data_IF_537699901148
#
_entry.id   IF_537699901148
#
_cell.length_a   1.000
_cell.length_b   1.000
_cell.length_c   1.000
_cell.angle_alpha   90.00
_cell.angle_beta   90.00
_cell.angle_gamma   90.00
#
_symmetry.space_group_name_H-M   'P 1'
#
loop_
_entity.id
_entity.type
_entity.pdbx_description
1 polymer ?
#
# COMPACT_ATOMS: atom_id res chain seq x y z
N UNK A 1 -27.51 22.44 0.25
CA UNK A 1 -25.94 22.55 0.36
C UNK A 1 -25.69 21.40 1.58
N UNK A 2 -25.05 20.44 0.76
CA UNK A 2 -24.26 19.18 1.45
C UNK A 2 -23.53 18.93 2.89
N UNK A 3 -23.36 18.62 4.21
CA UNK A 3 -22.88 18.58 4.71
C UNK A 3 -21.56 18.05 4.65
N UNK A 4 -20.37 18.58 4.35
CA UNK A 4 -18.98 18.29 4.16
C UNK A 4 -17.83 17.89 5.10
N UNK A 5 -18.38 17.52 6.56
CA UNK A 5 -17.26 17.48 7.56
C UNK A 5 -17.38 15.71 8.29
N UNK A 6 -18.16 14.74 7.33
CA UNK A 6 -17.71 13.11 8.08
C UNK A 6 -16.55 12.93 7.83
N UNK A 7 -15.92 13.28 7.37
CA UNK A 7 -14.84 12.07 6.77
C UNK A 7 -13.39 13.27 7.57
N UNK A 8 -12.74 12.63 8.25
CA UNK A 8 -11.57 13.01 8.98
C UNK A 8 -10.61 13.68 8.33
N UNK A 9 -10.18 14.33 7.50
CA UNK A 9 -9.58 15.09 6.38
C UNK A 9 -8.86 13.89 5.32
N UNK A 10 -9.55 12.06 5.87
CA UNK A 10 -8.44 10.87 5.03
C UNK A 10 -9.29 10.56 3.91
N UNK A 11 -10.20 11.26 3.28
CA UNK A 11 -10.74 10.66 2.10
C UNK A 11 -10.08 10.37 1.17
N UNK A 12 -8.84 10.65 1.06
CA UNK A 12 -7.73 10.03 0.26
C UNK A 12 -7.54 8.76 0.40
N UNK A 13 -7.15 8.42 1.48
CA UNK A 13 -6.55 7.32 2.45
C UNK A 13 -8.11 5.96 1.47
N UNK A 14 -9.55 6.67 1.81
CA UNK A 14 -10.37 5.34 1.32
C UNK A 14 -10.52 5.34 -0.70
N UNK A 15 -10.36 6.54 -0.73
CA UNK A 15 -9.88 6.68 -2.28
C UNK A 15 -9.34 5.39 -2.91
N UNK A 16 -7.75 5.70 -2.25
CA UNK A 16 -6.69 4.63 -2.49
C UNK A 16 -7.25 3.40 -2.23
N UNK A 17 -7.40 3.08 -1.46
CA UNK A 17 -7.43 1.32 -0.55
C UNK A 17 -8.69 0.89 -1.41
N UNK A 18 -9.77 1.97 -2.22
CA UNK A 18 -11.17 1.19 -2.41
C UNK A 18 -10.26 0.72 -4.50
N UNK A 19 -9.96 1.71 -4.92
CA UNK A 19 -9.11 1.45 -5.93
C UNK A 19 -8.35 0.52 -5.88
N UNK A 20 -7.51 -0.01 -5.14
CA UNK A 20 -6.67 -1.18 -5.02
C UNK A 20 -7.41 -2.11 -3.99
N UNK A 21 -8.38 -2.81 -3.60
CA UNK A 21 -9.11 -3.64 -3.65
C UNK A 21 -9.90 -3.91 -5.11
N UNK A 22 -9.82 -2.77 -6.08
CA UNK A 22 -10.53 -3.12 -6.90
C UNK A 22 -9.85 -3.88 -7.83
N UNK A 23 -8.66 -3.45 -8.16
CA UNK A 23 -7.43 -3.95 -8.75
C UNK A 23 -7.02 -5.08 -7.85
N UNK A 24 -6.95 -5.77 -6.58
CA UNK A 24 -6.97 -6.92 -6.24
C UNK A 24 -7.88 -8.18 -6.92
N UNK A 25 -9.17 -7.28 -6.60
CA UNK A 25 -10.36 -7.98 -7.65
C UNK A 25 -10.48 -8.53 -9.03
N UNK A 26 -9.80 -7.77 -9.79
CA UNK A 26 -9.66 -8.23 -11.16
C UNK A 26 -8.07 -9.04 -11.23
N UNK A 27 -7.29 -8.84 -10.02
CA UNK A 27 -6.05 -9.92 -10.33
C UNK A 27 -6.41 -11.00 -9.52
N UNK A 28 -7.66 -11.38 -8.91
CA UNK A 28 -8.22 -12.27 -8.06
C UNK A 28 -8.91 -13.49 -9.59
N UNK A 29 -9.24 -12.36 -10.69
CA UNK A 29 -10.11 -13.18 -11.55
C UNK A 29 -9.17 -13.85 -12.69
N UNK A 30 -7.84 -13.11 -12.81
CA UNK A 30 -7.01 -13.20 -13.94
C UNK A 30 -6.09 -14.42 -13.18
N UNK A 31 -5.80 -14.93 -11.87
CA UNK A 31 -5.42 -15.80 -11.12
C UNK A 31 -6.33 -17.18 -11.57
N UNK A 32 -7.79 -17.16 -11.58
CA UNK A 32 -8.65 -17.82 -11.82
C UNK A 32 -8.49 -17.95 -13.43
N UNK A 33 -8.60 -17.42 -14.23
CA UNK A 33 -8.41 -18.02 -15.41
C UNK A 33 -6.84 -18.28 -15.75
N UNK A 34 -5.76 -17.75 -15.48
CA UNK A 34 -4.61 -18.74 -15.57
C UNK A 34 -4.65 -20.05 -14.93
N UNK A 35 -5.44 -20.72 -13.85
CA UNK A 35 -5.40 -21.78 -13.61
C UNK A 35 -6.48 -22.64 -14.26
N UNK A 36 -7.11 -21.87 -15.12
CA UNK A 36 -8.12 -22.45 -16.06
C UNK A 36 -7.77 -22.31 -17.25
N UNK A 37 -6.23 -22.30 -17.91
CA UNK A 37 -5.74 -22.40 -18.71
C UNK A 37 -6.34 -21.69 -19.92
N UNK A 38 -7.22 -20.09 -19.77
CA UNK A 38 -7.39 -19.25 -20.47
C UNK A 38 -5.63 -18.76 -21.42
N UNK A 39 -5.79 -19.14 -22.35
CA UNK A 39 -4.63 -18.68 -23.10
C UNK A 39 -4.48 -17.27 -23.40
N UNK A 40 -5.31 -16.68 -23.71
CA UNK A 40 -5.10 -14.89 -23.44
C UNK A 40 -4.40 -14.41 -22.04
N UNK A 41 -4.75 -15.14 -20.88
CA UNK A 41 -4.15 -14.37 -19.75
C UNK A 41 -2.87 -15.01 -19.84
N UNK A 42 -2.07 -16.46 -19.82
CA UNK A 42 -1.04 -16.97 -20.05
C UNK A 42 -0.37 -16.12 -20.48
N UNK A 43 -0.21 -15.45 -21.81
CA UNK A 43 0.18 -14.66 -22.66
C UNK A 43 0.52 -13.38 -22.26
N UNK A 44 -0.59 -12.98 -21.04
CA UNK A 44 -0.89 -11.24 -20.70
C UNK A 44 0.73 -11.88 -18.82
N UNK A 45 0.55 -12.42 -18.22
CA UNK A 45 1.61 -13.10 -17.18
C UNK A 45 2.07 -14.30 -18.05
N UNK A 46 3.23 -14.39 -18.86
CA UNK A 46 4.22 -15.19 -19.02
C UNK A 46 4.94 -15.78 -17.83
N UNK A 47 5.05 -14.84 -16.69
CA UNK A 47 5.63 -15.41 -15.54
C UNK A 47 5.39 -16.10 -14.82
N UNK A 48 5.95 -16.65 -13.95
CA UNK A 48 4.95 -17.94 -12.46
C UNK A 48 3.83 -17.23 -11.89
N UNK A 49 2.51 -17.84 -12.06
CA UNK A 49 1.49 -17.42 -11.49
C UNK A 49 1.28 -17.07 -10.39
N UNK A 50 2.39 -17.66 -9.36
CA UNK A 50 2.76 -17.06 -7.58
C UNK A 50 2.97 -15.75 -7.65
N UNK A 51 3.62 -15.28 -8.61
CA UNK A 51 3.96 -13.76 -8.21
C UNK A 51 2.70 -12.74 -9.01
N UNK A 52 1.95 -13.54 -9.33
CA UNK A 52 0.36 -13.15 -9.91
C UNK A 52 -0.67 -12.84 -8.75
N UNK A 53 -0.23 -13.96 -7.67
CA UNK A 53 -1.08 -14.33 -6.61
C UNK A 53 -0.30 -13.50 -5.59
N UNK A 54 0.79 -13.38 -5.58
CA UNK A 54 1.79 -12.58 -4.71
C UNK A 54 1.37 -11.07 -4.48
N UNK A 55 1.22 -10.66 -5.65
CA UNK A 55 0.82 -9.40 -6.39
C UNK A 55 -0.64 -9.08 -5.92
N UNK A 56 -1.44 -10.03 -5.83
CA UNK A 56 -2.86 -10.20 -5.29
C UNK A 56 -2.81 -9.43 -3.91
N UNK A 57 -2.04 -10.79 -3.42
CA UNK A 57 -2.48 -10.56 -1.69
C UNK A 57 -1.23 -9.22 -0.71
N UNK A 58 -0.65 -8.94 -1.81
CA UNK A 58 0.21 -7.68 -1.35
C UNK A 58 -1.11 -6.63 -2.01
N UNK A 59 -1.65 -6.23 -2.70
CA UNK A 59 -2.80 -5.26 -3.04
C UNK A 59 -3.73 -5.66 -1.64
N UNK A 60 -4.32 -6.72 -1.39
CA UNK A 60 -5.36 -6.81 -0.11
C UNK A 60 -4.66 -6.13 1.05
N UNK A 61 -3.32 -6.48 1.18
CA UNK A 61 -2.77 -6.31 2.52
C UNK A 61 -2.30 -4.66 2.59
N UNK A 62 -1.98 -3.97 1.41
CA UNK A 62 -1.82 -2.77 1.49
C UNK A 62 -3.22 -1.86 1.61
N UNK A 63 -4.00 -2.25 1.00
CA UNK A 63 -5.00 -1.84 1.14
C UNK A 63 -6.11 -2.07 2.52
N UNK A 64 -5.97 -3.03 3.37
CA UNK A 64 -5.75 -3.44 4.65
C UNK A 64 -5.20 -2.36 5.62
N UNK A 65 -4.31 -2.31 5.54
CA UNK A 65 -3.29 -1.26 6.08
C UNK A 65 -3.51 -0.12 5.98
N UNK A 66 -3.93 0.66 4.84
CA UNK A 66 -4.52 2.01 4.44
C UNK A 66 -5.67 2.07 5.58
N UNK A 67 -6.97 1.06 5.36
CA UNK A 67 -8.02 1.34 5.96
C UNK A 67 -7.86 0.72 7.19
N UNK A 68 -6.83 0.37 8.02
CA UNK A 68 -6.82 0.55 9.45
C UNK A 68 -6.18 1.29 9.92
N UNK A 69 -5.45 2.09 9.24
CA UNK A 69 -4.82 3.86 9.77
C UNK A 69 -5.76 4.89 9.29
N UNK A 70 -6.47 4.58 8.71
CA UNK A 70 -7.53 5.43 8.23
C UNK A 70 -8.69 5.44 9.92
N UNK A 71 -8.91 3.58 10.30
CA UNK A 71 -9.57 3.77 11.19
C UNK A 71 -9.04 4.01 12.29
N UNK A 72 -7.93 4.41 12.79
CA UNK A 72 -7.43 5.13 13.98
C UNK A 72 -7.81 6.63 14.01
N UNK A 73 -8.81 7.47 12.90
CA UNK A 73 -9.48 8.39 13.23
C UNK A 73 -8.36 9.41 13.38
N UNK A 74 -6.76 9.24 13.68
CA UNK A 74 -6.00 10.11 13.36
C UNK A 74 -5.61 11.33 12.41
N UNK A 75 -5.87 12.62 12.12
CA UNK A 75 -5.63 13.65 11.13
C UNK A 75 -4.28 12.93 10.71
N UNK A 76 -3.92 12.95 9.42
CA UNK A 76 -2.42 12.44 9.61
C UNK A 76 -2.06 13.82 8.25
N UNK A 77 -0.75 14.34 7.78
CA UNK A 77 -0.38 15.21 7.36
C UNK A 77 -0.82 15.05 5.86
N UNK A 78 -1.10 15.43 4.86
CA UNK A 78 -1.26 15.22 3.21
C UNK A 78 -0.53 14.51 2.32
N UNK A 79 1.09 14.98 2.66
CA UNK A 79 2.14 14.38 2.15
C UNK A 79 2.20 12.40 2.54
N UNK A 80 1.79 12.38 3.85
CA UNK A 80 1.50 11.33 4.48
C UNK A 80 0.09 10.17 3.96
N UNK A 81 0.03 11.00 3.80
CA UNK A 81 -1.65 10.46 3.08
C UNK A 81 -1.29 9.75 1.47
N UNK A 82 -0.60 10.44 0.98
CA UNK A 82 -0.19 10.68 -0.92
C UNK A 82 0.86 9.47 -0.58
N UNK A 83 2.01 9.74 -0.01
CA UNK A 83 2.93 8.62 -0.16
C UNK A 83 2.64 7.51 -0.15
N UNK A 84 1.79 7.00 1.31
CA UNK A 84 0.56 5.93 1.61
C UNK A 84 0.17 5.56 0.42
N UNK A 85 -0.86 5.94 -0.06
CA UNK A 85 -1.72 5.82 -1.48
C UNK A 85 -0.83 5.05 -2.50
N UNK A 86 0.58 6.00 -2.86
CA UNK A 86 0.79 5.99 -4.02
C UNK A 86 1.98 5.18 -3.89
N UNK A 87 2.66 4.97 -2.71
CA UNK A 87 3.56 3.79 -2.31
C UNK A 87 3.03 2.52 -2.22
N UNK A 88 2.03 2.54 -1.09
CA UNK A 88 0.83 0.71 -1.81
C UNK A 88 0.85 0.43 -2.83
N UNK A 89 0.48 1.93 -3.85
CA UNK A 89 0.22 1.10 -5.53
C UNK A 89 1.65 0.72 -5.54
N UNK A 90 2.47 1.50 -6.07
CA UNK A 90 3.84 1.24 -6.62
C UNK A 90 4.54 -0.13 -5.99
N UNK A 91 4.55 -0.02 -4.97
CA UNK A 91 4.84 -1.63 -4.10
C UNK A 91 3.81 -3.11 -4.82
N UNK A 92 3.18 -2.88 -4.77
CA UNK A 92 2.10 -4.34 -5.11
C UNK A 92 1.95 -4.35 -6.40
N UNK A 93 2.55 -3.52 -7.46
CA UNK A 93 2.82 -3.20 -8.87
C UNK A 93 3.84 -3.81 -9.41
N UNK A 94 5.14 -3.80 -8.59
CA UNK A 94 6.23 -4.48 -8.24
C UNK A 94 5.93 -6.35 -8.63
N UNK A 95 5.33 -6.75 -7.68
CA UNK A 95 4.94 -7.93 -8.06
C UNK A 95 4.26 -8.49 -9.69
N UNK A 96 3.14 -7.20 -9.49
CA UNK A 96 2.90 -7.54 -10.72
C UNK A 96 3.77 -7.14 -11.99
N UNK A 97 4.90 -6.57 -11.90
CA UNK A 97 5.41 -6.58 -13.33
C UNK A 97 6.66 -7.82 -12.72
N UNK A 98 6.76 -8.37 -12.13
CA UNK A 98 7.28 -9.40 -12.04
C UNK A 98 6.55 -10.66 -12.83
N UNK A 99 5.37 -10.83 -12.84
CA UNK A 99 4.23 -11.62 -13.49
C UNK A 99 4.28 -11.42 -14.56
N UNK A 100 4.28 -9.87 -15.24
CA UNK A 100 4.21 -9.51 -17.11
C UNK A 100 5.72 -9.57 -17.90
N UNK A 101 6.51 -9.39 -16.57
CA UNK A 101 8.15 -8.97 -17.21
C UNK A 101 9.04 -10.10 -16.61
N UNK A 102 8.38 -11.47 -16.87
CA UNK A 102 9.64 -12.46 -15.68
C UNK A 102 11.39 -12.14 -15.54
N UNK A 103 12.19 -11.39 -17.07
CA UNK A 103 13.10 -10.85 -16.99
C UNK A 103 13.65 -9.78 -16.32
N UNK A 104 12.70 -9.23 -15.58
CA UNK A 104 13.36 -8.61 -14.58
C UNK A 104 13.24 -9.27 -12.96
N UNK A 105 12.16 -10.25 -13.08
CA UNK A 105 12.60 -11.00 -11.59
C UNK A 105 13.66 -12.03 -11.39
N UNK A 106 14.48 -11.71 -10.73
CA UNK A 106 15.75 -12.49 -9.93
C UNK A 106 15.41 -13.60 -9.75
N UNK A 107 14.22 -14.37 -9.79
CA UNK A 107 14.07 -15.84 -9.30
C UNK A 107 13.25 -16.56 -10.89
N UNK A 108 13.43 -15.47 -11.69
CA UNK A 108 12.89 -16.66 -13.19
C UNK A 108 14.18 -16.66 -13.90
N UNK A 109 14.41 -18.10 -14.40
CA UNK A 109 15.58 -18.37 -15.58
C UNK A 109 15.84 -17.73 -16.39
N UNK A 110 14.78 -16.49 -17.13
CA UNK A 110 15.48 -15.47 -18.28
C UNK A 110 15.42 -14.15 -17.33
N UNK A 111 15.83 -13.99 -15.89
CA UNK A 111 16.13 -12.97 -15.39
C UNK A 111 17.91 -12.52 -16.38
N UNK A 112 17.47 -11.05 -17.03
CA UNK A 112 18.65 -10.46 -17.02
C UNK A 112 19.02 -8.79 -16.72
N UNK A 113 20.38 -9.23 -15.89
CA UNK A 113 20.79 -7.68 -14.78
C UNK A 113 21.27 -6.61 -15.77
N UNK A 114 20.83 -6.54 -16.79
CA UNK A 114 21.24 -5.55 -17.99
C UNK A 114 20.61 -4.70 -18.93
N UNK A 115 20.76 -3.46 -19.10
CA UNK A 115 20.11 -2.91 -19.98
C UNK A 115 19.14 -1.02 -19.33
N UNK A 116 18.73 -0.81 -20.25
CA UNK A 116 18.18 0.36 -19.41
C UNK A 116 16.97 0.05 -19.17
N UNK A 117 15.98 -0.76 -19.23
CA UNK A 117 14.81 -1.36 -18.88
C UNK A 117 15.19 -1.58 -17.39
N UNK A 118 16.15 -2.17 -17.22
CA UNK A 118 16.64 -2.88 -15.97
C UNK A 118 16.95 -2.18 -14.70
N UNK A 119 17.73 -0.83 -15.61
CA UNK A 119 18.05 0.14 -14.47
C UNK A 119 17.10 1.32 -14.51
N UNK A 120 16.43 1.42 -15.13
CA UNK A 120 14.96 2.39 -15.47
C UNK A 120 13.69 1.58 -14.31
N UNK A 121 13.57 -0.39 -13.66
CA UNK A 121 13.02 -0.81 -13.55
C UNK A 121 13.33 -0.79 -11.75
N UNK A 122 14.94 -0.89 -11.45
CA UNK A 122 15.29 -0.77 -10.12
C UNK A 122 15.23 0.69 -9.56
N UNK A 123 15.26 1.65 -10.44
CA UNK A 123 14.91 3.10 -9.44
C UNK A 123 13.31 3.26 -9.00
N UNK A 124 12.28 2.40 -9.82
CA UNK A 124 11.02 2.41 -9.95
C UNK A 124 11.13 1.50 -8.26
N UNK A 125 11.73 0.47 -8.57
CA UNK A 125 12.07 -0.67 -6.99
C UNK A 125 12.32 -0.04 -5.66
N UNK A 126 13.40 0.80 -6.18
CA UNK A 126 14.06 1.55 -4.91
C UNK A 126 12.96 2.64 -4.11
N UNK A 127 12.80 3.41 -5.43
CA UNK A 127 11.90 4.32 -5.35
C UNK A 127 10.45 4.28 -4.46
N UNK A 128 9.93 3.49 -5.34
CA UNK A 128 8.50 2.39 -4.65
C UNK A 128 8.73 2.37 -2.95
N UNK A 129 10.01 1.20 -2.71
CA UNK A 129 10.16 1.11 -1.05
C UNK A 129 10.57 2.17 -0.34
N UNK A 130 11.12 3.38 -0.84
CA UNK A 130 11.33 4.14 -0.05
C UNK A 130 10.02 5.62 -0.08
N UNK A 131 8.71 5.27 -0.71
CA UNK A 131 8.06 6.39 -0.65
C UNK A 131 6.59 5.54 0.39
N UNK A 132 6.89 4.31 0.06
CA UNK A 132 5.97 3.23 0.91
C UNK A 132 6.29 3.05 2.37
N UNK A 133 7.41 3.24 3.19
CA UNK A 133 8.46 3.18 3.89
C UNK A 133 8.44 4.42 4.83
N UNK A 134 8.40 5.64 4.13
CA UNK A 134 7.91 6.55 4.33
C UNK A 134 7.13 6.95 4.74
N UNK A 135 5.72 6.33 3.79
CA UNK A 135 4.25 6.86 4.23
C UNK A 135 3.61 6.40 5.29
N UNK A 136 3.80 4.52 5.05
CA UNK A 136 3.16 4.33 6.62
C UNK A 136 4.43 4.13 7.98
N UNK A 137 5.60 4.27 7.51
CA UNK A 137 6.16 4.39 8.85
C UNK A 137 5.98 5.80 9.97
N UNK A 138 6.22 6.92 8.82
CA UNK A 138 5.65 8.18 9.19
C UNK A 138 4.28 8.61 9.86
N UNK A 139 3.46 7.60 9.33
CA UNK A 139 2.03 7.43 9.55
C UNK A 139 1.85 6.57 11.17
N UNK A 140 2.56 5.68 11.29
CA UNK A 140 2.75 4.85 12.26
C UNK A 140 3.16 5.54 13.91
N UNK A 141 4.25 6.37 13.35
CA UNK A 141 5.60 7.11 14.16
C UNK A 141 4.00 8.09 14.85
N UNK A 142 3.53 9.12 14.08
CA UNK A 142 2.13 9.89 14.15
C UNK A 142 1.39 9.51 15.69
N UNK A 143 0.41 7.87 14.59
CA UNK A 143 -0.32 7.37 15.79
C UNK A 143 0.14 7.41 17.07
N UNK A 144 1.29 6.35 17.12
CA UNK A 144 1.91 6.32 18.51
C UNK A 144 2.26 7.17 19.49
N UNK A 145 2.62 8.24 18.85
CA UNK A 145 2.82 9.66 19.48
C UNK A 145 1.60 10.24 20.16
N UNK A 146 0.76 10.11 19.04
CA UNK A 146 -0.58 10.91 19.42
C UNK A 146 -1.13 9.86 20.84
N UNK A 147 -1.25 8.63 20.85
CA UNK A 147 -1.32 7.83 22.03
C UNK A 147 -0.40 8.22 23.00
N UNK A 148 0.48 8.34 23.22
CA UNK A 148 1.22 8.35 24.51
C UNK A 148 0.95 10.01 24.63
N UNK A 149 0.54 10.95 23.49
CA UNK A 149 0.62 12.39 24.95
C UNK A 149 -1.28 12.27 25.20
N UNK A 150 -1.83 11.77 24.66
CA UNK A 150 -3.58 11.19 25.45
C UNK A 150 -3.52 10.64 27.02
N UNK A 151 -2.23 9.93 26.88
CA UNK A 151 -2.31 9.58 28.17
C UNK A 151 -1.57 10.48 29.30
N UNK A 152 -0.74 10.88 28.97
CA UNK A 152 -0.08 11.88 29.39
C UNK A 152 -1.04 13.00 29.90
N UNK A 153 -1.87 13.78 28.89
CA UNK A 153 -3.02 15.03 28.81
C UNK A 153 -4.20 14.12 30.18
N UNK A 154 -4.54 12.46 29.96
CA UNK A 154 -5.39 12.10 31.26
C UNK A 154 -4.99 12.04 32.47
N UNK A 155 -3.86 11.96 33.22
CA UNK A 155 -3.18 11.89 34.37
C UNK A 155 -3.16 13.41 34.63
N UNK A 156 -2.81 14.30 33.99
CA UNK A 156 -3.12 15.82 33.99
C UNK A 156 -4.22 16.34 33.72
N UNK A 157 -5.78 15.95 34.60
CA UNK A 157 -6.30 16.67 34.86
C UNK A 157 -6.87 17.97 34.35
N UNK A 158 -6.91 18.17 33.33
CA UNK A 158 -6.99 20.09 33.02
C UNK A 158 -8.22 20.93 33.81
N UNK A 159 -9.53 19.72 33.84
CA UNK A 159 -10.27 20.57 34.82
C UNK A 159 -9.39 20.40 36.15
N UNK A 160 -9.54 20.32 37.19
CA UNK A 160 -8.93 19.85 38.52
C UNK A 160 -7.49 20.50 38.74
N UNK A 161 -6.70 20.77 37.91
CA UNK A 161 -5.35 21.08 37.97
C UNK A 161 -4.14 20.38 39.33
N UNK A 162 -4.50 19.26 39.09
CA UNK A 162 -4.04 18.27 40.30
C UNK A 162 -2.75 17.17 39.39
N UNK A 163 -1.65 16.99 39.35
CA UNK A 163 -1.03 16.21 38.70
C UNK A 163 -1.45 14.94 39.54
N UNK A 164 -1.95 13.87 39.44
CA UNK A 164 -2.38 12.44 39.67
C UNK A 164 -0.84 11.93 39.20
N UNK A 165 -0.16 11.56 40.45
CA UNK A 165 0.85 11.26 40.85
C UNK A 165 0.79 9.35 40.83
#
# INVERSE_FOLDING_TARGET
MKQNDNHAGNVVLIRGACLWILMALLLAWSLVGIYNQIGFLETLFPGKPMRVLQAHIDFLLMSALILGFYAARIGLPWHVRWAMVTGAFTNSSLFLLYAMFPELDPLSETYTPAGVWFTAFNIYLYSSLLITSYGFGKAAVIIFLTTLENDSSAKNCKRCGRHLM
#
